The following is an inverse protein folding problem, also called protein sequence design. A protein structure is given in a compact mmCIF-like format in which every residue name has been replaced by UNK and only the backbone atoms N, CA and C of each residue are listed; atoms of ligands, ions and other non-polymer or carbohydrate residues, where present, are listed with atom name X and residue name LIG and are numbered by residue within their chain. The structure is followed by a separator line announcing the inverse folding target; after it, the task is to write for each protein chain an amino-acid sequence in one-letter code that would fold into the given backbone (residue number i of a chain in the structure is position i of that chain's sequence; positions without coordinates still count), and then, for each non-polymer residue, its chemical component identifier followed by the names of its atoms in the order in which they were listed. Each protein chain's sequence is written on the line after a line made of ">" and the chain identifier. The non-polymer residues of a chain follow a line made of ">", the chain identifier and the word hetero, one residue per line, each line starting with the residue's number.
data_IF_415725112315
#
_entry.id   IF_415725112315
#
_cell.length_a   1.000
_cell.length_b   1.000
_cell.length_c   1.000
_cell.angle_alpha   90.00
_cell.angle_beta   90.00
_cell.angle_gamma   90.00
#
_symmetry.space_group_name_H-M   'P 1'
#
loop_
_entity.id
_entity.type
_entity.pdbx_description
1 polymer ?
#
# COMPACT_ATOMS: atom_id res chain seq x y z
N UNK A 1 -30.26 0.44 10.85
CA UNK A 1 -29.26 -1.09 9.77
C UNK A 1 -28.41 -0.86 10.70
N UNK A 2 -27.53 -1.73 11.33
CA UNK A 2 -26.06 -1.47 12.33
C UNK A 2 -25.18 -1.84 11.41
N UNK A 3 -24.32 -0.76 11.52
CA UNK A 3 -22.88 -0.59 10.89
C UNK A 3 -21.88 -2.03 10.36
N UNK A 4 -22.33 -3.16 11.34
CA UNK A 4 -21.75 -4.63 11.24
C UNK A 4 -22.60 -5.19 9.68
N UNK A 5 -23.97 -4.95 9.44
CA UNK A 5 -24.51 -5.62 8.87
C UNK A 5 -24.26 -4.95 7.44
N UNK A 6 -23.87 -3.69 6.58
CA UNK A 6 -23.27 -3.60 5.59
C UNK A 6 -21.98 -3.72 5.56
N UNK A 7 -21.08 -4.08 6.41
CA UNK A 7 -19.70 -4.57 6.76
C UNK A 7 -19.45 -6.11 6.21
N UNK A 8 -20.04 -6.87 6.55
CA UNK A 8 -21.21 -8.44 5.80
C UNK A 8 -21.44 -8.06 4.67
N UNK A 9 -22.10 -7.43 4.17
CA UNK A 9 -22.41 -7.60 3.01
C UNK A 9 -21.32 -6.67 1.69
N UNK A 10 -20.24 -6.17 2.12
CA UNK A 10 -19.27 -5.40 1.61
C UNK A 10 -18.61 -6.41 1.33
N UNK A 11 -18.10 -7.37 2.06
CA UNK A 11 -17.31 -8.40 2.48
C UNK A 11 -17.95 -9.51 1.14
N UNK A 12 -18.89 -10.28 1.63
CA UNK A 12 -19.33 -11.24 0.92
C UNK A 12 -19.28 -10.66 -1.03
N UNK A 13 -19.87 -9.30 -1.24
CA UNK A 13 -19.64 -8.91 -2.76
C UNK A 13 -18.44 -8.86 -3.22
N UNK A 14 -17.27 -8.19 -2.30
CA UNK A 14 -16.04 -8.09 -2.40
C UNK A 14 -15.05 -9.89 -2.81
N UNK A 15 -15.89 -10.91 -1.81
CA UNK A 15 -15.27 -12.44 -2.26
C UNK A 15 -15.71 -13.10 -3.14
N UNK A 16 -17.29 -12.29 -3.92
CA UNK A 16 -18.10 -12.88 -5.15
C UNK A 16 -17.25 -12.41 -6.08
N UNK A 17 -16.65 -11.54 -5.74
CA UNK A 17 -16.04 -10.72 -7.22
C UNK A 17 -14.51 -10.80 -7.69
N UNK A 18 -13.77 -11.22 -6.83
CA UNK A 18 -12.77 -11.04 -7.00
C UNK A 18 -12.20 -12.85 -7.57
N UNK A 19 -12.90 -13.45 -7.80
CA UNK A 19 -12.91 -14.89 -9.16
C UNK A 19 -13.40 -14.22 -10.34
N UNK A 20 -13.72 -12.81 -10.46
CA UNK A 20 -14.41 -12.69 -11.72
C UNK A 20 -13.52 -11.65 -12.12
N UNK A 21 -12.46 -10.97 -11.36
CA UNK A 21 -11.72 -9.61 -11.79
C UNK A 21 -10.78 -10.36 -13.10
N UNK A 22 -9.39 -11.50 -12.81
CA UNK A 22 -9.18 -11.51 -13.69
C UNK A 22 -9.59 -11.75 -15.36
N UNK A 23 -10.58 -12.48 -15.59
CA UNK A 23 -11.17 -11.75 -16.92
C UNK A 23 -12.12 -10.56 -17.12
N UNK A 24 -12.91 -10.32 -15.90
CA UNK A 24 -13.64 -8.78 -16.14
C UNK A 24 -13.09 -7.66 -16.00
N UNK A 25 -12.25 -7.79 -14.94
CA UNK A 25 -11.35 -6.63 -14.69
C UNK A 25 -11.93 -6.24 -13.50
N UNK A 26 -12.00 -4.62 -12.73
CA UNK A 26 -12.16 -4.39 -11.58
C UNK A 26 -13.44 -3.39 -12.50
N UNK A 27 -14.55 -3.75 -13.05
CA UNK A 27 -15.69 -3.52 -13.84
C UNK A 27 -17.07 -3.28 -13.01
N UNK A 28 -17.91 -2.75 -13.74
CA UNK A 28 -19.74 -2.83 -13.04
C UNK A 28 -19.79 -4.39 -13.55
N UNK A 29 -19.54 -4.54 -14.70
CA UNK A 29 -20.20 -6.05 -15.38
C UNK A 29 -19.53 -7.19 -14.47
N UNK A 30 -18.01 -7.17 -13.67
CA UNK A 30 -17.60 -8.28 -12.49
C UNK A 30 -18.09 -7.47 -11.50
N UNK A 31 -18.80 -6.78 -10.81
CA UNK A 31 -19.71 -5.89 -9.24
C UNK A 31 -21.27 -7.03 -9.75
N UNK A 32 -21.48 -6.62 -11.49
CA UNK A 32 -22.73 -7.32 -11.22
C UNK A 32 -23.02 -8.81 -10.93
N UNK A 33 -21.67 -8.99 -11.89
CA UNK A 33 -21.61 -10.83 -11.50
C UNK A 33 -21.61 -11.68 -10.05
N UNK A 34 -20.46 -10.75 -9.65
CA UNK A 34 -20.68 -10.73 -7.96
C UNK A 34 -21.88 -10.58 -7.00
N UNK A 35 -22.96 -9.60 -7.23
CA UNK A 35 -24.20 -9.52 -6.75
C UNK A 35 -24.94 -10.63 -6.84
N UNK A 36 -24.86 -10.94 -8.12
CA UNK A 36 -26.19 -12.63 -8.21
C UNK A 36 -25.04 -13.54 -7.62
N UNK A 37 -24.27 -13.79 -7.93
CA UNK A 37 -23.26 -14.93 -7.54
C UNK A 37 -23.49 -14.90 -5.45
N UNK A 38 -23.65 -13.70 -5.09
CA UNK A 38 -23.79 -13.12 -3.58
C UNK A 38 -25.35 -13.45 -3.13
N UNK A 39 -26.02 -13.44 -4.15
CA UNK A 39 -27.41 -13.68 -3.99
C UNK A 39 -28.52 -12.18 -3.36
N UNK A 40 -26.95 -10.97 -3.78
CA UNK A 40 -27.53 -9.44 -3.04
C UNK A 40 -28.21 -8.63 -4.46
N UNK A 41 -29.46 -7.83 -4.08
CA UNK A 41 -30.27 -6.71 -4.85
C UNK A 41 -29.22 -5.95 -5.74
N UNK A 42 -29.91 -5.70 -6.67
CA UNK A 42 -29.23 -4.12 -7.28
C UNK A 42 -28.84 -3.09 -5.68
N UNK A 43 -30.16 -2.93 -5.03
CA UNK A 43 -30.45 -1.70 -4.26
C UNK A 43 -29.15 -2.07 -3.33
N UNK A 44 -28.41 -2.86 -2.64
CA UNK A 44 -27.71 -3.80 -1.85
C UNK A 44 -26.51 -3.23 -2.70
N UNK A 45 -25.83 -3.71 -3.80
CA UNK A 45 -24.55 -3.04 -4.61
C UNK A 45 -24.60 -1.59 -4.51
N UNK A 46 -25.72 -0.66 -4.93
CA UNK A 46 -25.55 0.97 -5.06
C UNK A 46 -25.12 1.63 -3.68
N UNK A 47 -25.81 0.70 -2.70
CA UNK A 47 -25.68 1.08 -1.04
C UNK A 47 -24.18 1.09 -0.36
N UNK A 48 -23.66 -0.54 -0.81
CA UNK A 48 -22.32 -1.01 -0.38
C UNK A 48 -21.48 -0.03 -0.87
N UNK A 49 -21.44 0.05 -2.60
CA UNK A 49 -20.35 0.69 -2.81
C UNK A 49 -21.03 1.89 -4.23
N UNK A 50 -21.70 3.23 -3.50
CA UNK A 50 -21.87 3.99 -4.65
C UNK A 50 -21.10 4.44 -5.82
N UNK A 51 -19.82 4.24 -5.41
CA UNK A 51 -18.28 4.44 -6.95
C UNK A 51 -18.38 3.24 -7.18
N UNK A 52 -19.32 2.03 -7.16
CA UNK A 52 -19.46 0.86 -7.69
C UNK A 52 -17.62 -0.36 -7.27
N UNK A 53 -17.14 -0.90 -9.08
CA UNK A 53 -16.22 -1.56 -8.82
C UNK A 53 -14.96 -0.60 -8.40
N UNK A 54 -14.81 0.79 -8.37
CA UNK A 54 -13.65 1.47 -8.28
C UNK A 54 -13.71 1.67 -6.31
N UNK A 55 -14.67 1.62 -5.51
CA UNK A 55 -14.87 1.48 -4.42
C UNK A 55 -14.76 0.21 -3.69
N UNK A 56 -15.09 -1.03 -4.64
CA UNK A 56 -14.63 -2.34 -4.54
C UNK A 56 -13.41 -2.46 -4.42
N UNK A 57 -12.44 -2.05 -5.20
CA UNK A 57 -11.19 -1.99 -5.36
C UNK A 57 -10.32 -1.24 -4.28
N UNK A 58 -10.80 -0.35 -3.59
CA UNK A 58 -10.19 0.69 -2.72
C UNK A 58 -10.56 0.18 -1.26
N UNK A 59 -12.47 -0.95 -1.10
CA UNK A 59 -12.36 -1.44 0.02
C UNK A 59 -11.30 -2.56 -0.07
N UNK A 60 -10.82 -3.69 -1.01
CA UNK A 60 -10.20 -4.58 -1.21
C UNK A 60 -8.88 -4.12 -0.65
N UNK A 61 -8.13 -3.08 -1.07
CA UNK A 61 -6.99 -2.86 -0.55
C UNK A 61 -7.17 -2.37 1.39
N UNK A 62 -8.20 -1.83 1.33
CA UNK A 62 -8.30 -1.29 2.88
C UNK A 62 -8.42 -2.79 3.75
N UNK A 63 -8.68 -3.66 3.29
CA UNK A 63 -8.96 -4.99 4.04
C UNK A 63 -7.64 -5.95 4.31
N UNK A 64 -7.31 -5.45 3.05
CA UNK A 64 -5.56 -6.24 3.25
C UNK A 64 -4.92 -5.40 3.86
N UNK A 65 -4.73 -4.63 3.86
CA UNK A 65 -3.87 -3.48 4.80
C UNK A 65 -4.43 -4.15 6.37
N UNK A 66 -5.54 -3.99 6.38
CA UNK A 66 -5.94 -4.30 7.68
C UNK A 66 -5.87 -5.60 8.27
N UNK A 67 -5.87 -6.46 7.73
CA UNK A 67 -5.72 -8.14 7.32
C UNK A 67 -3.94 -8.07 7.88
N UNK A 68 -3.12 -7.35 7.26
CA UNK A 68 -1.79 -7.14 7.61
C UNK A 68 -1.59 -7.41 9.02
N UNK A 69 -2.25 -6.16 9.35
CA UNK A 69 -2.05 -5.52 10.95
C UNK A 69 -2.30 -6.44 11.86
N UNK A 70 -3.63 -7.49 11.39
CA UNK A 70 -3.63 -8.39 12.12
C UNK A 70 -2.60 -9.62 12.66
N UNK A 71 -2.29 -9.32 10.99
CA UNK A 71 -1.09 -10.88 11.00
C UNK A 71 -0.02 -10.41 12.04
N UNK A 72 0.15 -8.69 11.90
CA UNK A 72 1.59 -8.35 12.53
C UNK A 72 1.37 -8.33 14.36
N UNK A 73 0.16 -7.91 14.38
CA UNK A 73 -0.24 -7.91 15.87
C UNK A 73 0.13 -8.94 16.74
N UNK A 74 -0.33 -10.49 15.95
CA UNK A 74 0.43 -11.91 16.68
C UNK A 74 2.06 -12.24 16.43
N UNK A 75 2.74 -10.87 16.49
CA UNK A 75 4.34 -11.16 16.36
C UNK A 75 4.98 -9.87 17.37
N UNK A 76 6.43 -10.76 17.87
CA UNK A 76 7.03 -9.58 18.91
C UNK A 76 7.96 -8.69 17.77
N UNK A 77 6.90 -7.79 17.49
CA UNK A 77 7.61 -6.93 16.49
C UNK A 77 8.64 -5.80 17.84
N UNK A 78 8.34 -5.91 19.09
CA UNK A 78 9.83 -4.89 19.69
C UNK A 78 10.59 -5.64 19.84
N UNK A 79 11.43 -6.85 19.82
CA UNK A 79 12.75 -7.12 19.29
C UNK A 79 13.94 -7.23 17.86
N UNK A 80 12.75 -6.75 16.85
CA UNK A 80 12.91 -6.61 15.60
C UNK A 80 13.22 -4.62 15.57
N UNK A 81 14.63 -5.11 14.50
CA UNK A 81 14.93 -3.28 13.91
C UNK A 81 13.60 -2.72 12.91
N UNK A 82 13.95 -1.48 12.91
CA UNK A 82 12.71 -1.10 12.24
C UNK A 82 12.65 -1.59 10.65
N UNK A 83 13.96 -1.58 10.14
CA UNK A 83 13.78 -2.39 8.71
C UNK A 83 13.37 -3.37 8.48
N UNK A 84 13.29 -3.99 9.54
CA UNK A 84 12.83 -5.99 9.83
C UNK A 84 11.41 -5.52 9.62
N UNK A 85 11.43 -5.17 10.65
CA UNK A 85 9.70 -4.69 10.62
C UNK A 85 9.07 -4.17 9.56
N UNK A 86 9.55 -3.46 8.98
CA UNK A 86 8.98 -2.60 7.57
C UNK A 86 9.55 -4.07 6.32
N UNK A 87 9.80 -4.53 6.53
CA UNK A 87 10.08 -6.24 5.45
C UNK A 87 9.05 -6.97 5.64
N UNK A 88 8.94 -7.53 6.82
CA UNK A 88 7.66 -8.22 7.71
C UNK A 88 6.79 -7.98 6.87
N UNK A 89 6.35 -6.63 7.22
CA UNK A 89 4.91 -5.92 7.28
C UNK A 89 4.87 -5.74 5.69
N UNK A 90 5.60 -5.52 4.49
CA UNK A 90 5.83 -5.35 3.34
C UNK A 90 5.39 -6.91 2.45
N UNK A 91 6.29 -7.87 3.27
CA UNK A 91 5.88 -9.49 2.54
C UNK A 91 4.54 -10.14 2.96
N UNK A 92 4.39 -9.71 4.68
CA UNK A 92 3.13 -10.33 5.05
C UNK A 92 1.97 -9.52 3.97
N UNK A 93 1.81 -8.40 3.54
CA UNK A 93 1.11 -7.52 2.94
C UNK A 93 0.88 -8.38 1.06
N UNK A 94 2.28 -8.43 0.97
CA UNK A 94 2.12 -9.20 -0.83
C UNK A 94 1.44 -10.82 -0.39
N UNK A 95 2.20 -11.78 0.50
CA UNK A 95 1.38 -12.90 0.64
C UNK A 95 0.28 -12.75 0.58
N UNK A 96 -0.52 -11.91 1.87
CA UNK A 96 -1.94 -11.81 1.70
C UNK A 96 -2.51 -11.67 0.73
N UNK A 97 -2.19 -11.36 -0.54
CA UNK A 97 -2.81 -10.39 -2.13
C UNK A 97 -2.43 -11.75 -3.07
N UNK A 98 -1.51 -12.67 -2.59
CA UNK A 98 -0.69 -13.96 -3.24
C UNK A 98 -2.27 -14.37 -3.65
N UNK A 99 -3.20 -15.38 -3.12
CA UNK A 99 -4.29 -15.84 -4.11
C UNK A 99 -4.82 -15.11 -5.03
N UNK A 100 -4.50 -13.75 -4.99
CA UNK A 100 -5.31 -13.01 -6.22
C UNK A 100 -4.67 -11.93 -6.76
N UNK A 101 -3.19 -12.58 -7.06
CA UNK A 101 -2.36 -11.88 -8.03
C UNK A 101 -2.50 -11.39 -9.07
N UNK A 102 -3.77 -12.24 -9.98
CA UNK A 102 -3.92 -11.38 -10.93
C UNK A 102 -4.67 -9.95 -10.75
N UNK A 103 -5.84 -10.57 -9.57
CA UNK A 103 -6.66 -9.12 -9.14
C UNK A 103 -5.49 -7.80 -9.33
N UNK A 104 -4.57 -7.70 -8.43
CA UNK A 104 -3.31 -7.17 -8.28
C UNK A 104 -2.92 -6.32 -10.07
N UNK A 105 -2.87 -7.14 -10.90
CA UNK A 105 -2.29 -7.02 -11.76
C UNK A 105 -3.20 -5.96 -12.60
N UNK A 106 -4.50 -6.28 -12.69
CA UNK A 106 -5.49 -5.94 -13.36
C UNK A 106 -6.10 -4.25 -12.44
N UNK A 107 -5.59 -4.19 -11.27
CA UNK A 107 -5.57 -3.24 -10.34
C UNK A 107 -4.97 -1.98 -10.56
N UNK A 108 -3.47 -2.47 -10.82
CA UNK A 108 -2.66 -1.70 -11.59
C UNK A 108 -2.58 -0.73 -12.86
N UNK A 109 -2.80 -2.01 -13.88
CA UNK A 109 -3.65 -1.25 -15.24
C UNK A 109 -3.96 -0.52 -15.14
N UNK A 110 -5.57 -0.47 -14.57
CA UNK A 110 -6.65 0.54 -14.10
C UNK A 110 -6.04 1.77 -13.30
N UNK A 111 -5.27 1.40 -12.86
CA UNK A 111 -4.87 2.64 -11.98
C UNK A 111 -3.55 3.81 -12.13
N UNK A 112 -3.08 2.81 -13.45
CA UNK A 112 -1.97 3.70 -14.14
C UNK A 112 -2.89 4.58 -14.70
N UNK A 113 -3.97 5.05 -15.44
CA UNK A 113 -4.66 5.79 -16.36
C UNK A 113 -4.94 6.96 -15.02
N UNK A 114 -4.30 8.22 -16.08
CA UNK A 114 -4.27 9.58 -15.14
C UNK A 114 -5.87 10.18 -14.24
N UNK A 115 -6.86 9.26 -14.53
CA UNK A 115 -7.92 10.19 -14.31
C UNK A 115 -8.07 8.78 -13.25
N UNK A 116 -7.92 7.92 -12.86
CA UNK A 116 -7.82 7.20 -11.40
C UNK A 116 -6.09 7.04 -10.07
N UNK A 117 -5.69 8.14 -10.70
CA UNK A 117 -4.00 8.62 -10.25
C UNK A 117 -4.63 9.06 -8.63
N UNK A 118 -5.49 10.30 -8.67
CA UNK A 118 -5.50 10.52 -7.21
C UNK A 118 -5.97 9.41 -6.21
N UNK A 119 -7.05 9.06 -6.72
CA UNK A 119 -7.29 7.69 -6.06
C UNK A 119 -6.61 6.40 -5.52
N UNK A 120 -5.70 6.63 -6.81
CA UNK A 120 -4.70 4.93 -6.53
C UNK A 120 -3.42 5.57 -5.75
N UNK A 121 -3.02 7.23 -6.23
CA UNK A 121 -2.66 7.76 -4.55
C UNK A 121 -2.75 7.72 -3.17
N UNK A 122 -3.94 8.05 -2.69
CA UNK A 122 -4.42 8.07 -1.58
C UNK A 122 -4.36 6.52 -1.02
N UNK A 123 -5.13 5.37 -1.80
CA UNK A 123 -4.89 4.26 -1.32
C UNK A 123 -3.23 3.49 -1.08
N UNK A 124 -2.33 3.63 -1.95
CA UNK A 124 -0.62 3.76 -1.84
C UNK A 124 -0.50 4.35 -0.14
N UNK A 125 -0.68 6.03 -0.15
CA UNK A 125 -0.46 6.45 0.84
C UNK A 125 -1.05 5.71 1.63
N UNK A 126 -2.33 5.10 2.65
CA UNK A 126 -3.14 4.55 2.66
C UNK A 126 -1.90 3.27 3.74
N UNK A 127 -1.88 2.64 2.76
CA UNK A 127 -0.74 1.23 2.57
C UNK A 127 0.21 1.66 3.17
N UNK A 128 1.40 2.89 2.47
CA UNK A 128 2.25 2.75 3.43
C UNK A 128 2.17 3.64 4.64
N UNK A 129 1.37 3.91 5.04
CA UNK A 129 1.26 4.41 6.52
C UNK A 129 0.57 3.29 7.54
N UNK A 130 0.09 2.27 6.86
CA UNK A 130 -0.38 1.17 7.77
C UNK A 130 1.04 0.77 8.09
N UNK A 131 1.92 0.43 6.75
CA UNK A 131 3.13 -0.25 7.22
C UNK A 131 3.86 0.21 8.26
N UNK A 132 4.01 1.97 7.98
CA UNK A 132 4.81 2.32 8.97
C UNK A 132 4.12 2.32 10.63
N UNK A 133 2.76 2.20 10.58
CA UNK A 133 2.11 2.08 11.84
C UNK A 133 2.73 0.97 12.27
N UNK A 134 2.33 -0.01 11.85
CA UNK A 134 2.69 -1.46 12.40
C UNK A 134 4.65 -1.31 12.50
N UNK A 135 5.24 -0.88 11.86
CA UNK A 135 6.91 -0.71 12.34
C UNK A 135 6.87 -0.19 13.32
N UNK A 136 6.01 0.22 14.41
CA UNK A 136 6.06 1.57 15.47
C UNK A 136 6.83 2.78 14.81
N UNK A 137 6.32 3.52 13.89
CA UNK A 137 6.84 4.82 13.52
C UNK A 137 5.60 6.00 14.37
N UNK A 138 6.99 6.59 14.86
CA UNK A 138 6.19 7.38 16.23
C UNK A 138 6.96 9.50 15.31
N UNK A 139 7.29 9.20 14.36
CA UNK A 139 7.88 10.44 13.85
C UNK A 139 6.66 11.56 13.30
N UNK A 140 6.51 12.80 13.95
CA UNK A 140 5.13 13.99 13.68
C UNK A 140 6.04 14.91 12.59
N UNK A 141 7.14 15.07 12.33
CA UNK A 141 7.96 15.96 11.43
C UNK A 141 7.90 15.75 9.95
N UNK A 142 9.05 16.73 9.19
CA UNK A 142 9.38 16.72 7.98
C UNK A 142 9.53 14.84 7.77
N UNK A 143 9.99 14.20 8.76
CA UNK A 143 10.37 13.02 8.84
C UNK A 143 9.24 11.91 8.22
N UNK A 144 8.35 12.46 8.55
CA UNK A 144 6.99 11.70 8.38
C UNK A 144 6.56 11.68 7.42
N UNK A 145 6.57 12.50 6.29
CA UNK A 145 6.54 12.88 5.03
C UNK A 145 7.75 12.01 3.69
N UNK A 146 8.85 12.33 4.54
CA UNK A 146 9.79 11.99 3.90
C UNK A 146 9.91 10.28 4.02
N UNK A 147 9.51 9.49 4.71
CA UNK A 147 9.63 8.35 5.19
C UNK A 147 8.62 7.57 4.56
N UNK A 148 6.87 8.38 4.14
CA UNK A 148 6.47 7.29 3.54
C UNK A 148 6.55 7.87 1.88
N UNK A 149 7.11 9.11 1.40
CA UNK A 149 7.57 9.69 0.15
C UNK A 149 8.15 7.75 -0.70
N UNK A 150 9.45 7.62 0.08
CA UNK A 150 10.32 6.72 -0.39
C UNK A 150 9.75 5.67 0.01
N UNK A 151 8.79 5.13 1.24
CA UNK A 151 8.44 3.56 1.01
C UNK A 151 7.59 3.51 0.20
N UNK A 152 6.72 4.57 -0.31
CA UNK A 152 6.51 4.59 -1.48
C UNK A 152 6.60 3.94 -2.45
N UNK A 153 7.70 4.61 -3.09
CA UNK A 153 8.48 4.31 -4.03
C UNK A 153 8.90 2.90 -4.10
N UNK A 154 9.73 2.29 -2.58
CA UNK A 154 10.25 0.76 -2.29
C UNK A 154 9.09 0.04 -2.83
N UNK A 155 7.57 0.49 -2.24
CA UNK A 155 6.44 -0.82 -1.93
C UNK A 155 5.95 -0.60 -3.62
N UNK A 156 6.60 0.84 -4.33
CA UNK A 156 5.55 0.55 -6.01
C UNK A 156 6.40 -0.49 -6.51
N UNK A 157 7.89 -0.01 -6.40
CA UNK A 157 8.75 -1.24 -7.32
C UNK A 157 9.33 -2.68 -7.03
N UNK A 158 8.80 -2.94 -5.72
CA UNK A 158 8.52 -4.49 -4.62
C UNK A 158 7.46 -4.84 -5.22
N UNK A 159 6.35 -4.01 -5.20
CA UNK A 159 4.99 -4.59 -6.41
C UNK A 159 5.08 -5.45 -7.38
N UNK A 160 5.48 -4.10 -8.25
CA UNK A 160 6.18 -4.60 -9.73
C UNK A 160 6.68 -5.99 -9.83
N UNK A 161 7.96 -5.62 -9.36
CA UNK A 161 9.12 -6.83 -8.72
C UNK A 161 8.14 -8.50 -8.72
N UNK A 162 7.00 -8.55 -7.54
CA UNK A 162 6.43 -9.39 -6.86
C UNK A 162 5.56 -10.14 -8.05
N UNK A 163 4.74 -9.55 -8.32
CA UNK A 163 4.20 -9.80 -9.84
C UNK A 163 4.79 -11.10 -10.88
N UNK A 164 5.86 -10.34 -11.22
CA UNK A 164 6.48 -11.35 -11.61
C UNK A 164 7.45 -12.22 -11.23
N UNK A 165 7.65 -12.57 -9.83
CA UNK A 165 8.25 -13.24 -9.02
C UNK A 165 7.80 -14.80 -9.13
N UNK A 166 8.22 -15.42 -9.36
CA UNK A 166 8.21 -17.44 -9.67
C UNK A 166 9.25 -18.22 -8.73
N UNK A 167 10.40 -17.38 -7.94
CA UNK A 167 10.62 -18.19 -6.14
C UNK A 167 10.10 -18.61 -5.37
N UNK A 168 10.58 -19.75 -4.83
CA UNK A 168 9.56 -20.44 -4.05
C UNK A 168 9.87 -19.17 -2.99
N UNK A 169 8.58 -19.42 -2.20
CA UNK A 169 8.18 -18.51 -1.14
C UNK A 169 8.42 -16.66 -1.49
N UNK A 170 8.59 -16.42 -2.41
CA UNK A 170 8.90 -14.91 -2.83
C UNK A 170 10.26 -14.99 -2.60
N UNK A 171 11.42 -15.67 -2.66
CA UNK A 171 12.15 -15.14 -1.34
C UNK A 171 13.13 -14.36 -2.64
N UNK A 172 12.98 -14.32 -4.15
CA UNK A 172 13.42 -13.15 -4.96
C UNK A 172 13.02 -11.57 -4.38
N UNK A 173 11.57 -11.63 -4.42
CA UNK A 173 10.72 -10.50 -3.71
C UNK A 173 11.29 -9.77 -3.05
N UNK A 174 11.97 -11.39 -1.29
CA UNK A 174 11.98 -10.50 -0.07
C UNK A 174 14.09 -9.70 -0.80
N UNK A 175 14.67 -10.75 -1.11
CA UNK A 175 15.87 -10.22 -1.39
C UNK A 175 16.10 -8.45 -2.50
N UNK A 176 14.68 -8.08 -2.83
CA UNK A 176 14.63 -7.40 -3.61
C UNK A 176 14.21 -6.40 -2.75
N UNK A 177 12.95 -6.05 -1.58
CA UNK A 177 12.97 -5.67 -0.66
C UNK A 177 14.02 -5.06 -0.10
N UNK A 178 14.85 -5.85 0.80
CA UNK A 178 16.34 -5.73 1.12
C UNK A 178 17.14 -5.14 0.54
N UNK A 179 17.39 -4.87 -1.14
CA UNK A 179 18.10 -3.85 -1.30
C UNK A 179 17.78 -2.75 -1.62
N UNK A 180 16.10 -2.77 -2.03
CA UNK A 180 15.29 -0.79 -1.74
C UNK A 180 15.27 -0.76 -0.41
N UNK A 181 15.35 -0.97 0.52
CA UNK A 181 15.27 -0.66 1.81
C UNK A 181 16.81 -0.07 2.39
N UNK A 182 17.69 -0.78 2.10
CA UNK A 182 19.58 -0.34 2.00
C UNK A 182 20.00 1.04 1.16
N UNK A 183 18.63 1.16 -0.23
CA UNK A 183 18.96 2.18 -1.16
C UNK A 183 18.58 3.40 0.02
N UNK A 184 17.43 3.27 0.46
CA UNK A 184 16.47 4.22 1.22
C UNK A 184 17.90 4.79 2.34
N UNK A 185 18.51 4.06 3.00
CA UNK A 185 19.53 4.36 4.28
C UNK A 185 21.03 5.13 2.93
N UNK A 186 21.06 4.77 2.16
CA UNK A 186 21.96 5.82 1.48
C UNK A 186 21.37 7.02 1.22
N UNK A 187 20.54 7.23 0.83
CA UNK A 187 19.51 8.61 0.83
C UNK A 187 19.87 9.31 1.40
N UNK A 188 19.40 8.88 3.00
CA UNK A 188 19.18 9.62 3.89
C UNK A 188 20.62 9.85 4.68
N UNK A 189 21.85 8.54 4.20
CA UNK A 189 23.07 8.68 4.83
C UNK A 189 23.71 10.18 4.13
N UNK A 190 23.45 10.46 1.74
CA UNK A 190 23.88 11.43 1.62
C UNK A 190 23.24 12.73 2.30
N UNK A 191 22.40 12.97 2.32
CA UNK A 191 21.30 14.02 2.50
C UNK A 191 21.87 14.41 3.73
N UNK A 192 22.21 13.67 4.82
CA UNK A 192 22.73 13.72 6.17
C UNK A 192 24.07 14.57 5.91
N UNK A 193 24.96 14.34 5.08
CA UNK A 193 26.59 14.32 4.71
C UNK A 193 26.53 15.51 3.85
N UNK A 194 25.10 16.03 2.82
CA UNK A 194 24.83 17.22 1.93
C UNK A 194 25.15 18.47 3.13
N UNK A 195 23.33 18.13 3.97
CA UNK A 195 23.29 19.05 5.33
C UNK A 195 24.55 19.71 5.82
N UNK A 196 25.67 18.73 6.72
CA UNK A 196 26.24 19.08 7.18
C UNK A 196 27.83 19.97 6.27
N UNK A 197 27.61 19.61 5.14
CA UNK A 197 28.73 20.39 4.37
C UNK A 197 27.93 21.97 4.19
N UNK A 198 26.66 22.09 3.72
CA UNK A 198 26.06 22.80 4.23
C UNK A 198 26.14 24.15 5.08
N UNK A 199 26.35 23.30 6.17
CA UNK A 199 26.43 24.05 7.58
C UNK A 199 27.85 24.47 7.91
N UNK A 200 29.07 23.86 6.98
CA UNK A 200 30.22 24.20 7.29
C UNK A 200 30.46 25.29 5.76
N UNK A 201 29.72 25.64 5.08
CA UNK A 201 29.93 26.49 4.16
C UNK A 201 29.34 27.83 4.56
N UNK A 202 30.71 29.08 4.53
CA UNK A 202 30.51 30.53 5.22
C UNK A 202 28.95 30.90 4.30
N UNK A 203 28.53 31.34 5.52
CA UNK A 203 27.05 32.32 4.71
C UNK A 203 27.22 33.52 4.25
N UNK A 204 27.04 33.24 3.03
CA UNK A 204 27.72 34.64 1.78
C UNK A 204 26.73 35.52 2.06
N UNK A 205 25.68 35.88 3.46
CA UNK A 205 25.09 36.53 3.42
C UNK A 205 25.00 37.24 4.54
N UNK A 206 25.93 36.85 5.59
CA UNK A 206 26.50 37.24 6.96
C UNK A 206 26.87 39.02 6.73
N UNK A 207 27.15 39.32 5.79
CA UNK A 207 27.46 41.08 5.83
C UNK A 207 26.54 41.84 5.02
N UNK A 208 25.50 41.39 4.74
CA UNK A 208 24.46 41.76 4.07
C UNK A 208 23.23 42.08 5.04
N UNK A 209 23.73 42.21 6.59
CA UNK A 209 22.41 42.76 7.44
C UNK A 209 23.24 44.31 8.25
N UNK A 210 24.51 44.37 7.75
CA UNK A 210 25.13 45.46 8.14
C UNK A 210 25.47 46.77 7.41
N UNK A 211 24.22 47.39 6.83
CA UNK A 211 23.90 48.80 5.98
C UNK A 211 23.03 49.38 6.56
#
# INVERSE_FOLDING_TARGET
>A
MTDDHLLTEKRALLEAMLPHVPFDGWTAKALNLAARDAGLDTGVVLRAFPGGAADVLDFWVSETDAAMLRVLEGRDLAAMKVRERVKLAVMTRLELAAPHREAVRRALTLEALPQHAPRALKQLYRTVDAIWYAAGDTATDFNFYTKRMLLAGVYGATLLHWLDDKSENFAGTSAFVDRRLADVMRIEKAKSKLAKLADRLPNPFRNLRRA
#
